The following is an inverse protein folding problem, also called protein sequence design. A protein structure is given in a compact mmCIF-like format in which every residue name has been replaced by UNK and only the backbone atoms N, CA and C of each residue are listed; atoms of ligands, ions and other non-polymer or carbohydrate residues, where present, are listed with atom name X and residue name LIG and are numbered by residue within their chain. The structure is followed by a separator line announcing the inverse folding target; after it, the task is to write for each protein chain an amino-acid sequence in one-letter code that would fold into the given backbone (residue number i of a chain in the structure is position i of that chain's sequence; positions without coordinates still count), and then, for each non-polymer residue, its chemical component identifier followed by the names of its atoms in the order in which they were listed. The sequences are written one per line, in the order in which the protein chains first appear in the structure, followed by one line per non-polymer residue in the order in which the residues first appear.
data_IF_696293620969
#
_entry.id   IF_696293620969
#
_cell.length_a   1.000
_cell.length_b   1.000
_cell.length_c   1.000
_cell.angle_alpha   90.00
_cell.angle_beta   90.00
_cell.angle_gamma   90.00
#
_symmetry.space_group_name_H-M   'P 1'
#
loop_
_entity.id
_entity.type
_entity.pdbx_description
1 polymer ?
#
# COMPACT_ATOMS: atom_id res chain seq x y z
N UNK A 1 59.21 -2.03 -13.02
CA UNK A 1 58.07 -2.30 -11.78
C UNK A 1 57.17 -1.58 -12.17
N UNK A 2 56.62 -1.95 -12.92
CA UNK A 2 55.00 -1.20 -13.35
C UNK A 2 54.33 -2.25 -13.92
N UNK A 3 54.81 -3.14 -14.73
CA UNK A 3 53.99 -4.05 -15.72
C UNK A 3 53.82 -5.51 -14.88
N UNK A 4 53.48 -5.29 -13.47
CA UNK A 4 53.26 -6.65 -12.93
C UNK A 4 52.06 -5.93 -11.95
N UNK A 5 51.70 -5.14 -12.02
CA UNK A 5 49.94 -4.84 -11.26
C UNK A 5 48.91 -5.45 -11.94
N UNK A 6 48.91 -5.66 -13.44
CA UNK A 6 47.84 -6.06 -14.41
C UNK A 6 48.09 -7.11 -14.61
N UNK A 7 48.79 -7.81 -14.44
CA UNK A 7 48.84 -9.74 -14.79
C UNK A 7 48.33 -10.40 -13.28
N UNK A 8 47.42 -10.01 -12.54
CA UNK A 8 46.77 -10.88 -11.46
C UNK A 8 45.97 -11.38 -11.77
N UNK A 9 45.83 -12.70 -12.16
CA UNK A 9 44.72 -13.81 -12.25
C UNK A 9 43.17 -13.36 -11.58
N UNK A 10 42.59 -12.20 -12.35
CA UNK A 10 41.32 -12.17 -11.88
C UNK A 10 40.50 -13.63 -11.76
N UNK A 11 40.69 -14.36 -10.11
CA UNK A 11 39.84 -15.27 -10.10
C UNK A 11 38.99 -15.36 -10.67
N UNK A 12 38.34 -15.77 -11.69
CA UNK A 12 37.14 -16.28 -12.67
C UNK A 12 36.13 -17.53 -11.87
N UNK A 13 35.58 -16.92 -11.15
CA UNK A 13 34.36 -17.70 -10.92
C UNK A 13 33.38 -18.61 -11.35
N UNK A 14 33.71 -19.43 -11.86
CA UNK A 14 32.32 -20.32 -12.98
C UNK A 14 31.80 -20.71 -12.27
N UNK A 15 30.23 -20.34 -12.07
CA UNK A 15 29.55 -21.27 -11.68
C UNK A 15 28.35 -21.47 -12.91
N UNK A 16 27.75 -22.44 -12.92
CA UNK A 16 26.92 -23.38 -13.86
C UNK A 16 25.70 -22.47 -13.74
N UNK A 17 25.05 -21.90 -15.26
CA UNK A 17 23.80 -21.42 -15.22
C UNK A 17 22.71 -21.85 -14.47
N UNK A 18 22.82 -23.17 -14.20
CA UNK A 18 21.72 -23.69 -13.64
C UNK A 18 21.60 -23.72 -12.23
N UNK A 19 22.69 -23.48 -11.57
CA UNK A 19 23.04 -23.08 -9.97
C UNK A 19 22.79 -21.23 -10.05
N UNK A 20 23.17 -21.03 -10.47
CA UNK A 20 22.96 -19.46 -10.90
C UNK A 20 21.62 -18.75 -11.08
N UNK A 21 20.81 -19.41 -12.09
CA UNK A 21 19.19 -19.36 -12.28
C UNK A 21 18.74 -19.71 -10.62
N UNK A 22 19.18 -20.35 -10.55
CA UNK A 22 18.43 -21.56 -9.48
C UNK A 22 18.36 -20.56 -8.13
N UNK A 23 19.51 -20.01 -7.72
CA UNK A 23 19.48 -18.83 -6.62
C UNK A 23 19.51 -17.32 -6.91
N UNK A 24 19.63 -16.83 -8.16
CA UNK A 24 18.82 -15.43 -8.55
C UNK A 24 17.49 -15.65 -8.14
N UNK A 25 16.60 -16.70 -8.78
CA UNK A 25 15.32 -16.29 -8.49
C UNK A 25 14.55 -16.90 -7.27
N UNK A 26 15.34 -17.35 -6.66
CA UNK A 26 14.85 -18.00 -5.14
C UNK A 26 15.34 -16.47 -4.75
N UNK A 27 16.05 -15.45 -4.47
CA UNK A 27 16.91 -14.52 -4.00
C UNK A 27 15.39 -13.47 -4.15
N UNK A 28 15.32 -13.52 -5.76
CA UNK A 28 14.17 -12.28 -6.20
C UNK A 28 12.71 -12.90 -5.92
N UNK A 29 12.71 -14.17 -5.74
CA UNK A 29 11.47 -14.39 -5.14
C UNK A 29 10.98 -14.13 -3.27
N UNK A 30 11.78 -14.31 -2.87
CA UNK A 30 11.94 -13.86 -1.44
C UNK A 30 11.64 -12.25 -1.40
N UNK A 31 12.94 -11.48 -2.34
CA UNK A 31 12.76 -9.96 -2.47
C UNK A 31 11.07 -9.22 -2.67
N UNK A 32 10.71 -10.04 -3.55
CA UNK A 32 9.39 -9.83 -3.93
C UNK A 32 8.37 -9.99 -2.85
N UNK A 33 8.46 -11.10 -2.27
CA UNK A 33 7.44 -11.27 -0.81
C UNK A 33 7.62 -10.25 0.21
N UNK A 34 8.60 -10.26 0.74
CA UNK A 34 9.06 -9.32 1.75
C UNK A 34 9.11 -8.27 1.79
N UNK A 35 9.47 -7.42 0.70
CA UNK A 35 9.59 -6.11 0.27
C UNK A 35 9.13 -5.42 -1.11
N UNK A 36 8.36 -6.01 -1.51
CA UNK A 36 7.68 -5.47 -2.86
C UNK A 36 6.10 -5.67 -2.46
N UNK A 37 5.84 -6.70 -2.76
CA UNK A 37 4.54 -7.17 -3.21
C UNK A 37 3.07 -7.35 -2.38
N UNK A 38 3.77 -7.80 -1.04
CA UNK A 38 2.62 -8.05 0.38
C UNK A 38 2.67 -6.51 1.25
N UNK A 39 1.60 -6.46 1.24
CA UNK A 39 1.35 -5.50 2.59
C UNK A 39 1.71 -6.22 4.21
N UNK A 40 2.03 -5.41 5.21
CA UNK A 40 2.49 -5.71 6.38
C UNK A 40 0.97 -5.48 7.21
N UNK A 41 0.57 -6.74 8.04
CA UNK A 41 -0.70 -7.13 8.55
C UNK A 41 -1.11 -6.07 9.51
N UNK A 42 -0.02 -5.20 10.39
CA UNK A 42 -0.04 -4.18 11.08
C UNK A 42 -0.67 -2.45 10.63
N UNK A 43 -0.10 -2.35 9.38
CA UNK A 43 -0.38 -0.70 8.61
C UNK A 43 -1.28 -1.03 7.40
N UNK A 44 -1.46 -2.44 6.68
CA UNK A 44 -1.57 -2.58 5.64
C UNK A 44 -1.05 -1.97 4.28
N UNK A 45 -0.05 -1.51 4.65
CA UNK A 45 1.05 -0.66 3.51
C UNK A 45 2.15 -1.97 2.82
N UNK A 46 2.16 -1.58 1.85
CA UNK A 46 3.42 -2.36 0.72
C UNK A 46 4.28 -1.50 1.31
N UNK A 47 5.68 -1.66 0.96
CA UNK A 47 7.11 -0.77 1.68
C UNK A 47 7.12 0.39 0.79
N UNK A 48 6.92 0.65 -0.68
CA UNK A 48 6.90 2.02 -0.99
C UNK A 48 6.24 2.75 -0.75
N UNK A 49 4.55 2.49 -0.32
CA UNK A 49 3.46 3.07 0.08
C UNK A 49 4.13 3.82 1.43
N UNK A 50 4.15 3.04 2.32
CA UNK A 50 5.27 3.30 3.70
C UNK A 50 6.09 4.18 3.52
N UNK A 51 7.17 3.74 3.08
CA UNK A 51 8.39 4.54 2.98
C UNK A 51 7.96 6.32 2.11
N UNK A 52 6.78 6.30 1.17
CA UNK A 52 6.02 7.42 0.53
C UNK A 52 5.25 8.43 1.47
N UNK A 53 4.22 7.66 2.54
CA UNK A 53 4.02 8.41 3.30
C UNK A 53 5.05 8.44 4.46
N UNK A 54 5.60 7.91 4.82
CA UNK A 54 6.96 8.54 5.88
C UNK A 54 7.64 9.55 5.54
N UNK A 55 8.01 9.66 4.36
CA UNK A 55 8.59 10.64 3.66
C UNK A 55 7.67 11.87 3.57
N UNK A 56 6.98 11.94 3.21
CA UNK A 56 5.92 13.07 3.60
C UNK A 56 5.87 13.69 5.04
N UNK A 57 5.79 12.68 5.93
CA UNK A 57 6.22 13.33 7.37
C UNK A 57 6.76 14.08 7.50
N UNK A 58 7.91 13.28 7.18
CA UNK A 58 9.87 14.22 7.44
C UNK A 58 9.90 15.74 6.78
N UNK A 59 9.32 15.17 5.60
CA UNK A 59 8.92 17.00 4.97
C UNK A 59 7.59 17.80 5.46
N UNK A 60 7.12 17.11 6.28
CA UNK A 60 6.10 17.79 7.57
C UNK A 60 4.72 18.25 6.60
N UNK A 61 4.58 17.20 5.29
CA UNK A 61 3.37 17.57 4.45
C UNK A 61 2.23 16.68 5.35
N UNK A 62 1.60 16.85 6.73
CA UNK A 62 0.91 16.75 6.92
C UNK A 62 -0.64 17.46 6.77
N UNK A 63 -1.34 16.90 6.79
CA UNK A 63 -2.97 17.18 6.40
C UNK A 63 -3.45 18.99 6.86
N UNK A 64 -3.06 19.85 7.42
CA UNK A 64 -2.85 20.81 8.13
C UNK A 64 -1.64 21.73 6.78
N UNK A 65 -0.70 21.31 5.89
CA UNK A 65 0.25 21.61 5.30
C UNK A 65 -0.44 22.69 4.36
N UNK A 66 0.26 23.34 3.28
CA UNK A 66 -0.06 23.79 2.43
C UNK A 66 0.73 22.77 1.29
N UNK A 67 0.08 22.47 0.08
CA UNK A 67 0.48 21.98 -0.88
C UNK A 67 2.41 21.57 -1.69
N UNK A 68 2.91 20.58 -1.71
CA UNK A 68 4.63 20.64 -2.44
C UNK A 68 3.66 19.90 -3.89
N UNK A 69 5.05 20.42 -4.45
CA UNK A 69 5.22 19.43 -5.98
C UNK A 69 5.60 17.77 -5.61
N UNK A 70 4.54 17.42 -6.13
CA UNK A 70 4.61 15.81 -6.10
C UNK A 70 6.33 15.10 -6.30
N UNK A 71 6.89 15.73 -7.47
CA UNK A 71 8.37 15.29 -7.71
C UNK A 71 8.97 15.68 -6.54
N UNK A 72 8.88 16.89 -5.56
CA UNK A 72 9.88 16.87 -4.03
C UNK A 72 9.48 15.48 -3.26
N UNK A 73 8.11 14.91 -3.19
CA UNK A 73 8.31 13.67 -2.36
C UNK A 73 8.90 12.51 -3.16
N UNK A 74 8.66 12.77 -4.34
CA UNK A 74 9.17 11.78 -5.04
C UNK A 74 10.43 10.93 -5.22
N UNK A 75 11.19 12.90 -4.93
CA UNK A 75 12.51 12.67 -4.78
C UNK A 75 13.21 12.27 -3.62
N UNK A 76 12.76 12.28 -2.39
CA UNK A 76 12.64 12.16 -1.29
C UNK A 76 12.57 10.95 -0.98
N UNK A 77 11.59 10.08 -1.12
CA UNK A 77 11.05 8.48 -1.29
C UNK A 77 12.62 7.99 -2.22
N UNK A 78 12.88 8.36 -3.38
CA UNK A 78 14.46 7.38 -4.30
C UNK A 78 15.02 7.70 -3.36
N UNK A 79 15.72 9.00 -3.04
CA UNK A 79 16.82 9.25 -2.65
C UNK A 79 17.14 8.60 -0.97
N UNK A 80 16.26 8.51 -0.44
CA UNK A 80 16.25 8.24 1.03
C UNK A 80 15.89 6.57 1.56
N UNK A 81 15.14 5.98 1.11
CA UNK A 81 14.39 5.13 1.65
C UNK A 81 14.19 4.07 0.65
N UNK A 82 14.00 4.67 -0.60
CA UNK A 82 13.33 3.37 -1.85
C UNK A 82 13.93 3.31 -3.10
N UNK A 83 15.07 2.86 -3.39
CA UNK A 83 16.30 3.01 -4.70
C UNK A 83 15.76 2.38 -5.38
N UNK A 84 14.86 2.21 -6.10
CA UNK A 84 13.61 2.21 -7.23
C UNK A 84 13.66 3.29 -8.53
N UNK A 85 12.75 2.57 -9.31
CA UNK A 85 12.19 3.87 -10.12
C UNK A 85 11.54 5.28 -9.67
N UNK A 86 11.63 6.15 -10.19
CA UNK A 86 10.96 7.58 -9.66
C UNK A 86 9.11 7.08 -10.71
N UNK A 87 9.05 6.54 -11.68
CA UNK A 87 7.90 6.26 -11.99
C UNK A 87 6.87 5.43 -10.88
N UNK A 88 7.69 3.72 -10.60
CA UNK A 88 7.20 3.65 -9.58
C UNK A 88 6.51 3.91 -8.10
N UNK A 89 7.46 5.26 -7.71
CA UNK A 89 7.09 5.78 -6.67
C UNK A 89 5.87 6.54 -6.76
N UNK A 90 5.92 7.36 -7.77
CA UNK A 90 4.81 8.50 -8.28
C UNK A 90 3.65 7.39 -8.53
N UNK A 91 3.56 6.49 -9.36
CA UNK A 91 2.37 5.52 -9.34
C UNK A 91 1.52 5.21 -8.06
N UNK A 92 2.75 4.88 -7.60
CA UNK A 92 2.08 4.00 -5.47
C UNK A 92 1.40 5.70 -5.16
N UNK A 93 1.92 6.51 -5.34
CA UNK A 93 1.33 7.84 -5.27
C UNK A 93 -0.03 8.25 -5.62
N UNK A 94 -0.20 8.36 -6.90
CA UNK A 94 -1.58 8.02 -7.39
C UNK A 94 -2.42 7.20 -7.36
N UNK A 95 -1.70 6.25 -7.04
CA UNK A 95 -2.99 5.26 -6.72
C UNK A 95 -4.03 5.75 -5.08
N UNK A 96 -2.63 5.68 -3.80
CA UNK A 96 -2.77 6.70 -3.12
C UNK A 96 -3.82 7.53 -2.54
N UNK A 97 -3.76 8.49 -3.78
CA UNK A 97 -4.70 9.79 -3.73
C UNK A 97 -5.36 9.60 -5.15
N UNK A 98 -6.68 8.51 -5.48
CA UNK A 98 -7.55 8.59 -5.80
C UNK A 98 -8.53 8.12 -5.10
N UNK A 99 -9.54 9.03 -5.17
CA UNK A 99 -10.95 7.86 -4.50
C UNK A 99 -11.74 7.20 -4.90
N UNK A 100 -11.49 6.80 -6.34
CA UNK A 100 -12.14 5.82 -7.15
C UNK A 100 -11.44 4.58 -6.82
N UNK A 101 -10.23 4.71 -6.11
CA UNK A 101 -8.98 3.19 -6.26
C UNK A 101 -9.22 3.18 -4.73
N UNK A 102 -9.12 4.24 -3.32
CA UNK A 102 -8.64 4.14 -1.76
C UNK A 102 -10.27 4.68 -1.53
N UNK A 103 -10.32 3.28 -0.41
CA UNK A 103 -11.86 3.80 0.20
C UNK A 103 -11.64 4.99 1.01
N UNK A 104 -10.60 5.06 1.78
CA UNK A 104 -9.84 6.20 2.36
C UNK A 104 -8.27 6.64 1.96
N UNK A 105 -8.32 7.79 1.33
CA UNK A 105 -7.46 8.25 0.33
C UNK A 105 -6.02 8.60 1.12
N UNK A 106 -5.12 8.61 1.34
CA UNK A 106 -3.70 8.75 2.16
C UNK A 106 -3.39 9.83 1.83
N UNK A 107 -3.22 10.10 0.48
CA UNK A 107 -3.01 11.30 -0.14
C UNK A 107 -3.89 12.32 -0.38
N UNK A 108 -3.79 13.54 -0.66
CA UNK A 108 -4.51 14.47 -0.58
C UNK A 108 -3.79 15.15 -2.19
N UNK A 109 -4.16 15.38 -3.42
CA UNK A 109 -3.83 15.51 -4.43
C UNK A 109 -4.49 16.94 -4.96
N UNK A 110 -3.69 17.42 -5.56
CA UNK A 110 -3.64 18.87 -6.36
C UNK A 110 -3.67 18.65 -7.50
N UNK A 111 -4.60 19.14 -8.71
CA UNK A 111 -3.88 18.82 -10.59
C UNK A 111 -4.27 17.72 -10.89
N UNK A 112 -4.17 17.20 -12.06
CA UNK A 112 -4.19 15.72 -12.47
C UNK A 112 -4.05 14.39 -11.97
N UNK A 113 -4.56 13.80 -11.14
CA UNK A 113 -4.61 12.70 -10.41
C UNK A 113 -5.36 11.31 -11.51
N UNK A 114 -5.95 11.56 -12.83
CA UNK A 114 -6.30 10.58 -12.88
C UNK A 114 -8.14 10.37 -12.77
N UNK A 115 -8.82 10.08 -13.55
CA UNK A 115 -10.19 9.94 -13.10
C UNK A 115 -10.79 8.11 -13.16
N UNK A 116 -12.07 8.24 -12.87
CA UNK A 116 -12.58 6.53 -12.89
C UNK A 116 -12.66 5.80 -14.06
N UNK A 117 -13.03 7.00 -14.85
CA UNK A 117 -12.56 6.63 -16.83
C UNK A 117 -11.40 6.40 -17.69
N UNK A 118 -10.71 7.00 -16.46
CA UNK A 118 -8.98 6.45 -17.16
C UNK A 118 -8.22 6.76 -16.10
N UNK A 119 -7.76 5.87 -15.23
CA UNK A 119 -7.51 6.15 -13.70
C UNK A 119 -5.56 5.93 -14.55
N UNK A 120 -5.42 6.04 -15.45
CA UNK A 120 -4.12 5.97 -15.59
C UNK A 120 -3.44 7.02 -16.66
N UNK A 121 -4.40 7.99 -17.03
CA UNK A 121 -3.89 9.42 -17.55
C UNK A 121 -3.93 10.69 -16.49
N UNK A 122 -2.90 10.43 -15.83
CA UNK A 122 -2.87 11.19 -14.51
C UNK A 122 -1.22 12.49 -15.51
N UNK A 123 -1.30 13.53 -14.93
CA UNK A 123 -0.10 14.64 -15.22
C UNK A 123 0.91 14.14 -14.49
N UNK A 124 1.97 14.64 -14.79
CA UNK A 124 3.74 14.07 -14.61
C UNK A 124 3.91 15.04 -13.51
N UNK A 125 4.56 13.93 -12.41
CA UNK A 125 4.89 14.73 -10.93
C UNK A 125 5.42 15.85 -10.82
N UNK A 126 5.96 16.79 -12.19
CA UNK A 126 6.27 18.33 -11.80
C UNK A 126 5.11 19.04 -11.60
N UNK A 127 3.83 18.50 -12.53
CA UNK A 127 2.57 19.41 -12.75
C UNK A 127 1.88 19.48 -11.17
N UNK A 128 1.90 18.32 -10.74
CA UNK A 128 1.12 17.94 -9.60
C UNK A 128 1.54 18.01 -8.37
N UNK A 129 0.97 18.51 -7.22
CA UNK A 129 1.05 19.05 -5.73
C UNK A 129 0.29 17.75 -5.30
N UNK A 130 1.10 17.64 -3.69
CA UNK A 130 0.78 16.61 -2.83
C UNK A 130 1.04 17.04 -1.06
N UNK A 131 -0.22 16.40 -0.29
CA UNK A 131 0.30 16.22 0.90
C UNK A 131 -0.95 15.41 1.62
N UNK A 132 -0.45 14.85 2.88
CA UNK A 132 -1.03 13.82 3.52
C UNK A 132 -2.83 14.37 3.73
N UNK A 133 -3.50 13.26 3.79
CA UNK A 133 -4.83 13.08 4.41
C UNK A 133 -4.93 13.18 5.63
N UNK A 134 -6.07 13.70 6.54
CA UNK A 134 -6.69 13.44 8.10
C UNK A 134 -6.35 11.98 8.45
N UNK A 135 -6.44 10.77 7.21
CA UNK A 135 -6.61 9.97 7.43
C UNK A 135 -5.20 9.27 7.74
N UNK A 136 -4.09 9.55 6.74
CA UNK A 136 -2.72 9.60 7.08
C UNK A 136 -2.26 10.09 8.15
N UNK A 137 -2.54 11.52 9.08
CA UNK A 137 -2.38 11.24 10.06
C UNK A 137 -2.73 10.67 11.11
N UNK A 138 -3.85 9.89 10.94
CA UNK A 138 -4.36 8.87 12.04
C UNK A 138 -2.97 7.88 12.05
N UNK A 139 -2.60 7.11 11.21
CA UNK A 139 -1.60 6.31 10.50
C UNK A 139 -0.21 6.56 11.40
N UNK A 140 0.19 7.64 11.29
CA UNK A 140 0.83 8.18 11.92
C UNK A 140 1.10 8.81 13.40
N UNK A 141 0.37 9.15 13.87
CA UNK A 141 -0.25 9.55 15.17
C UNK A 141 0.67 9.25 16.24
N UNK A 142 1.24 8.12 16.54
CA UNK A 142 2.13 7.56 17.66
C UNK A 142 3.63 7.52 17.12
N UNK A 143 4.25 7.70 15.82
CA UNK A 143 5.41 7.09 15.99
C UNK A 143 6.60 7.53 15.99
N UNK A 144 6.12 9.14 16.58
CA UNK A 144 7.44 9.55 17.73
C UNK A 144 7.62 9.06 19.25
N UNK A 145 6.52 7.92 19.24
CA UNK A 145 6.57 7.40 21.01
C UNK A 145 6.95 6.30 21.44
N UNK A 146 8.00 5.40 20.36
CA UNK A 146 8.63 4.69 20.83
C UNK A 146 7.27 3.01 20.37
N UNK A 147 6.38 3.10 19.79
CA UNK A 147 5.51 2.32 19.07
C UNK A 147 5.98 1.06 18.27
N UNK A 148 6.78 2.03 17.58
CA UNK A 148 7.29 1.12 16.11
C UNK A 148 8.84 0.44 16.25
N UNK A 149 9.16 -0.74 15.94
CA UNK A 149 10.53 -0.75 15.44
C UNK A 149 10.76 -0.31 14.28
N UNK A 150 12.29 -0.16 14.12
CA UNK A 150 13.62 0.74 13.01
C UNK A 150 14.22 0.05 12.38
N UNK A 151 14.41 0.34 11.60
CA UNK A 151 15.21 -0.80 10.14
C UNK A 151 16.33 0.52 9.46
N UNK A 152 17.56 -0.11 9.69
CA UNK A 152 17.91 1.21 8.50
C UNK A 152 17.78 1.36 7.02
N UNK A 153 17.95 2.45 6.51
CA UNK A 153 17.29 2.57 4.82
C UNK A 153 18.49 1.21 3.94
N UNK A 154 18.18 1.52 3.33
CA UNK A 154 18.75 0.77 1.77
C UNK A 154 20.67 1.04 1.90
N UNK A 155 20.79 2.38 2.45
CA UNK A 155 22.53 2.62 2.56
C UNK A 155 22.92 2.55 4.02
N UNK A 156 22.00 2.90 5.10
CA UNK A 156 22.30 2.77 6.28
C UNK A 156 22.81 4.07 6.84
N UNK A 157 22.34 5.15 6.55
CA UNK A 157 22.41 6.46 6.53
C UNK A 157 21.57 7.11 7.53
N UNK A 158 20.40 6.45 7.39
CA UNK A 158 19.08 6.89 8.07
C UNK A 158 18.26 5.76 8.79
N UNK A 159 17.31 6.77 9.31
CA UNK A 159 16.19 4.97 10.09
C UNK A 159 15.22 5.10 8.89
N UNK A 160 14.07 3.88 9.01
CA UNK A 160 13.02 4.04 7.98
C UNK A 160 11.81 3.17 9.31
N UNK A 161 10.83 3.45 9.35
CA UNK A 161 9.88 2.65 10.48
C UNK A 161 9.52 1.33 9.53
N UNK A 162 9.56 0.01 10.17
CA UNK A 162 9.31 -1.04 9.92
C UNK A 162 7.76 -1.55 9.57
N UNK A 163 7.06 -0.69 10.65
CA UNK A 163 5.56 -0.28 10.22
C UNK A 163 5.15 0.48 10.94
N UNK A 164 3.82 1.30 9.97
CA UNK A 164 3.17 2.53 11.33
C UNK A 164 2.60 2.19 12.26
N UNK A 165 1.91 3.17 12.90
CA UNK A 165 1.80 2.85 14.52
C UNK A 165 -0.05 2.36 13.84
N UNK A 166 -0.58 2.72 13.27
CA UNK A 166 -1.89 2.88 12.39
C UNK A 166 -2.90 2.41 13.41
N UNK A 167 -3.18 3.19 14.23
CA UNK A 167 -4.23 3.29 15.18
C UNK A 167 -5.46 2.70 14.87
N UNK A 168 -5.84 2.45 13.99
CA UNK A 168 -6.94 1.78 13.04
C UNK A 168 -6.55 0.43 12.10
N UNK A 169 -7.05 -0.28 11.78
CA UNK A 169 -6.71 -1.45 10.83
C UNK A 169 -6.69 -0.93 9.23
N UNK A 170 -6.02 -0.43 9.48
CA UNK A 170 -6.02 0.18 7.75
C UNK A 170 -5.78 -0.94 6.70
N UNK A 171 -5.33 -2.16 6.98
CA UNK A 171 -5.49 -3.60 6.04
C UNK A 171 -6.95 -3.81 5.71
N UNK A 172 -7.83 -3.51 6.70
CA UNK A 172 -9.24 -3.59 6.08
C UNK A 172 -9.63 -2.76 5.60
N UNK A 173 -9.34 -1.49 6.67
CA UNK A 173 -10.39 -0.08 5.75
C UNK A 173 -9.87 -0.19 4.22
N UNK A 174 -8.85 0.00 3.63
CA UNK A 174 -8.42 0.20 2.51
C UNK A 174 -7.94 -0.98 1.43
N UNK A 175 -8.17 -2.10 2.61
CA UNK A 175 -7.84 -3.37 1.64
C UNK A 175 -6.24 -3.55 0.84
N UNK A 176 -6.52 -4.08 -0.22
CA UNK A 176 -4.86 -4.67 -0.83
C UNK A 176 -4.56 -5.72 -1.54
N UNK A 177 -4.36 -5.17 -2.96
CA UNK A 177 -4.06 -6.49 -3.81
C UNK A 177 -2.42 -6.81 -3.96
N UNK A 178 -2.07 -7.83 -3.99
CA UNK A 178 -1.07 -7.94 -3.62
C UNK A 178 -0.30 -9.50 -4.68
N UNK A 179 0.54 -9.47 -5.81
CA UNK A 179 0.90 -10.35 -6.83
C UNK A 179 2.52 -10.87 -6.45
N UNK A 180 2.38 -11.47 -6.04
CA UNK A 180 4.12 -11.94 -5.37
C UNK A 180 4.45 -13.09 -5.98
N UNK A 181 5.99 -14.13 -5.87
CA UNK A 181 6.34 -14.85 -6.35
C UNK A 181 5.45 -16.59 -5.50
N UNK A 182 4.53 -17.19 -6.10
CA UNK A 182 3.96 -18.47 -5.40
C UNK A 182 2.87 -17.75 -4.62
N UNK A 183 2.44 -17.01 -4.51
CA UNK A 183 1.14 -16.29 -3.36
C UNK A 183 0.85 -14.93 -3.87
N UNK A 184 -0.42 -14.87 -3.36
CA UNK A 184 -1.42 -13.45 -3.88
C UNK A 184 -2.21 -12.76 -2.60
N UNK A 185 -2.64 -11.68 -2.50
CA UNK A 185 -3.38 -11.62 -1.93
C UNK A 185 -4.46 -10.34 -1.91
N UNK A 186 -5.61 -10.66 -1.97
CA UNK A 186 -6.92 -9.77 -2.46
C UNK A 186 -7.63 -9.83 -1.12
N UNK A 187 -7.24 -8.37 -0.45
CA UNK A 187 -8.76 -7.78 0.41
C UNK A 187 -9.00 -6.53 0.18
N UNK A 188 -10.55 -6.94 0.13
CA UNK A 188 -11.25 -6.07 -0.16
C UNK A 188 -11.40 -4.67 0.80
N UNK A 189 -11.59 -3.37 0.58
CA UNK A 189 -11.86 -2.30 1.64
C UNK A 189 -13.46 -2.63 2.21
N UNK A 190 -13.65 -1.81 3.78
CA UNK A 190 -14.45 -1.87 4.17
C UNK A 190 -14.69 -0.81 5.23
N UNK A 191 -15.90 -0.53 5.56
CA UNK A 191 -16.61 0.82 6.34
C UNK A 191 -15.79 1.03 7.55
N UNK A 192 -15.38 1.86 7.79
CA UNK A 192 -14.84 2.30 8.81
C UNK A 192 -15.53 2.22 10.20
N UNK A 193 -17.08 2.50 10.46
CA UNK A 193 -17.69 2.47 11.41
C UNK A 193 -18.13 0.76 11.68
N UNK A 194 -18.47 -0.05 10.63
CA UNK A 194 -18.18 -1.31 10.86
C UNK A 194 -16.88 -2.03 11.32
N UNK A 195 -15.98 -1.35 11.00
CA UNK A 195 -14.46 -1.87 11.34
C UNK A 195 -14.30 -1.56 12.98
N UNK A 196 -14.49 -0.25 13.32
CA UNK A 196 -14.33 0.25 14.76
C UNK A 196 -15.17 -0.46 15.14
N UNK A 197 -16.79 -0.82 15.42
CA UNK A 197 -17.62 -1.05 15.80
C UNK A 197 -17.01 -2.74 16.51
N UNK A 198 -16.29 -3.40 14.92
CA UNK A 198 -15.86 -5.36 15.37
C UNK A 198 -14.65 -4.94 16.34
N UNK A 199 -13.58 -4.01 16.24
CA UNK A 199 -13.25 -3.42 16.64
C UNK A 199 -12.71 -3.85 18.50
N UNK A 200 -13.82 -2.98 18.93
CA UNK A 200 -14.37 -2.38 19.87
C UNK A 200 -14.79 -3.91 20.52
N UNK A 201 -15.93 -4.49 19.82
CA UNK A 201 -16.04 -5.91 20.50
C UNK A 201 -15.69 -6.70 20.55
N UNK A 202 -14.46 -6.69 19.76
CA UNK A 202 -13.00 -7.45 19.57
C UNK A 202 -12.46 -7.36 20.77
N UNK A 203 -12.41 -5.88 21.83
CA UNK A 203 -11.68 -5.53 23.03
C UNK A 203 -12.33 -6.13 24.15
N UNK A 204 -13.45 -5.96 24.04
CA UNK A 204 -14.57 -6.38 25.46
C UNK A 204 -14.36 -7.80 24.94
N UNK A 205 -14.32 -8.57 24.25
CA UNK A 205 -14.61 -9.83 24.08
C UNK A 205 -13.57 -10.33 22.82
N UNK A 206 -12.50 -10.75 23.63
CA UNK A 206 -11.10 -11.56 22.84
C UNK A 206 -11.28 -12.89 22.35
N UNK A 207 -11.94 -13.46 22.91
CA UNK A 207 -12.29 -13.96 22.27
C UNK A 207 -13.42 -14.97 21.51
N UNK A 208 -13.88 -13.64 20.78
CA UNK A 208 -14.98 -13.42 19.93
C UNK A 208 -14.67 -14.11 18.12
N UNK A 209 -15.66 -15.02 17.75
CA UNK A 209 -15.59 -15.63 16.43
C UNK A 209 -15.65 -14.65 15.29
N UNK A 210 -15.59 -15.14 14.22
CA UNK A 210 -15.45 -14.83 12.86
C UNK A 210 -17.14 -14.53 12.39
N UNK A 211 -17.59 -15.89 12.96
CA UNK A 211 -18.65 -15.04 12.54
C UNK A 211 -19.61 -13.88 13.78
N UNK A 212 -19.21 -14.11 14.86
CA UNK A 212 -19.65 -13.09 15.82
C UNK A 212 -19.03 -11.22 15.13
N UNK A 213 -17.75 -11.75 14.69
CA UNK A 213 -17.61 -9.91 13.83
C UNK A 213 -18.29 -9.62 12.54
N UNK A 214 -18.73 -11.04 11.87
CA UNK A 214 -19.72 -10.72 10.61
C UNK A 214 -20.93 -9.97 11.36
N UNK A 215 -21.09 -10.11 11.88
CA UNK A 215 -22.46 -9.47 13.15
C UNK A 215 -21.97 -7.82 12.86
N UNK A 216 -20.98 -7.38 12.68
CA UNK A 216 -20.27 -5.81 12.71
C UNK A 216 -20.40 -5.75 11.12
N UNK A 217 -19.49 -6.53 10.79
CA UNK A 217 -18.86 -6.40 9.66
C UNK A 217 -19.96 -7.03 8.63
N UNK A 218 -20.46 -6.38 7.89
CA UNK A 218 -21.51 -7.31 6.68
C UNK A 218 -21.10 -7.55 5.62
N UNK A 219 -20.39 -6.57 5.05
CA UNK A 219 -19.89 -6.77 3.74
C UNK A 219 -18.34 -5.87 3.11
N UNK A 220 -17.74 -5.87 2.46
CA UNK A 220 -16.58 -4.82 1.68
C UNK A 220 -17.24 -3.85 1.46
N UNK A 221 -16.88 -2.56 1.59
CA UNK A 221 -17.20 -1.04 1.09
C UNK A 221 -16.41 -0.91 -0.12
N UNK A 222 -16.91 -0.89 -0.92
CA UNK A 222 -15.81 -0.33 -2.34
C UNK A 222 -16.16 1.40 -2.72
N UNK A 223 -14.61 1.67 -3.18
CA UNK A 223 -14.95 3.49 -3.59
C UNK A 223 -16.15 3.80 -4.29
N UNK A 224 -16.32 2.99 -5.00
CA UNK A 224 -17.66 3.23 -6.12
C UNK A 224 -19.08 2.53 -5.77
N UNK A 225 -19.69 3.27 -6.53
CA UNK A 225 -21.31 2.76 -6.56
C UNK A 225 -21.27 1.66 -7.06
N UNK A 226 -21.39 0.85 -6.42
CA UNK A 226 -22.14 -0.40 -6.72
C UNK A 226 -22.70 -1.56 -6.04
N UNK A 227 -23.12 -2.35 -6.23
CA UNK A 227 -24.48 -3.83 -5.58
C UNK A 227 -23.66 -4.67 -5.40
N UNK A 228 -23.48 -5.03 -4.31
CA UNK A 228 -22.83 -6.48 -3.63
C UNK A 228 -24.05 -7.44 -4.42
N UNK A 229 -24.37 -8.48 -5.35
CA UNK A 229 -25.01 -9.21 -5.65
C UNK A 229 -24.45 -10.67 -4.53
N UNK A 230 -23.74 -11.08 -4.65
CA UNK A 230 -23.14 -12.23 -3.91
C UNK A 230 -23.74 -12.39 -2.28
N UNK A 231 -24.60 -13.29 -1.81
CA UNK A 231 -25.28 -13.49 -0.46
C UNK A 231 -24.56 -13.49 0.23
N UNK A 232 -25.42 -12.79 1.93
CA UNK A 232 -24.90 -12.70 2.88
C UNK A 232 -24.03 -14.00 3.46
N UNK A 233 -24.59 -14.81 3.06
CA UNK A 233 -24.03 -16.16 3.38
C UNK A 233 -22.46 -16.60 2.64
N UNK A 234 -22.45 -16.59 1.46
CA UNK A 234 -21.46 -16.69 0.60
C UNK A 234 -20.39 -15.74 1.25
N UNK A 235 -21.05 -14.28 1.82
CA UNK A 235 -19.86 -13.47 2.30
C UNK A 235 -19.31 -14.01 3.48
N UNK A 236 -19.71 -14.41 4.59
CA UNK A 236 -19.62 -15.20 5.14
C UNK A 236 -18.39 -16.14 5.33
N UNK A 237 -18.94 -17.33 4.20
CA UNK A 237 -17.89 -17.99 3.77
C UNK A 237 -16.42 -17.76 3.49
N UNK A 238 -16.97 -16.41 2.47
CA UNK A 238 -15.10 -15.65 2.34
C UNK A 238 -14.76 -15.73 3.86
N UNK A 239 -15.29 -14.65 4.29
CA UNK A 239 -14.76 -13.86 5.79
C UNK A 239 -14.04 -15.51 6.46
N UNK A 240 -14.97 -16.52 6.43
CA UNK A 240 -14.57 -17.59 7.47
C UNK A 240 -13.24 -18.37 6.64
N UNK A 241 -13.04 -18.69 5.17
CA UNK A 241 -12.22 -19.37 5.05
C UNK A 241 -10.81 -18.38 4.43
N UNK A 242 -11.12 -16.88 3.96
CA UNK A 242 -10.31 -16.31 3.22
C UNK A 242 -10.13 -16.54 1.59
N UNK A 243 -11.06 -17.05 0.90
CA UNK A 243 -10.90 -17.80 -0.24
C UNK A 243 -12.94 -17.69 -0.86
N UNK A 244 -12.90 -16.93 -1.90
CA UNK A 244 -14.18 -16.96 -2.52
C UNK A 244 -14.08 -15.49 -3.71
N UNK A 245 -15.41 -15.22 -4.32
CA UNK A 245 -15.33 -14.53 -5.77
C UNK A 245 -16.61 -13.64 -5.07
N UNK A 246 -16.46 -12.00 -4.66
CA UNK A 246 -17.49 -11.38 -4.89
C UNK A 246 -17.69 -11.02 -5.87
N UNK A 247 -19.35 -10.88 -6.54
CA UNK A 247 -20.10 -10.40 -7.51
C UNK A 247 -20.56 -9.17 -7.18
N UNK A 248 -20.16 -7.73 -8.43
CA UNK A 248 -21.01 -6.34 -7.97
C UNK A 248 -21.38 -5.99 -9.34
N UNK A 249 -22.24 -5.55 -9.01
CA UNK A 249 -23.39 -4.95 -10.07
C UNK A 249 -23.17 -3.16 -10.51
N UNK A 250 -23.12 -2.57 -11.14
CA UNK A 250 -22.93 -1.16 -11.19
C UNK A 250 -24.55 -0.65 -11.24
N UNK A 251 -24.30 0.28 -10.36
CA UNK A 251 -25.24 1.09 -10.27
C UNK A 251 -25.35 2.55 -11.34
N UNK A 252 -26.26 2.49 -12.16
CA UNK A 252 -26.69 3.38 -13.14
C UNK A 252 -28.16 3.73 -13.19
N UNK A 253 -28.11 5.05 -14.12
CA UNK A 253 -29.29 6.04 -14.32
C UNK A 253 -29.10 6.76 -15.43
N UNK A 254 -30.42 6.37 -16.17
CA UNK A 254 -30.69 7.13 -17.62
C UNK A 254 -31.16 8.69 -17.16
N UNK A 255 -30.10 10.05 -17.87
CA UNK A 255 -30.26 10.84 -17.65
C UNK A 255 -30.99 11.14 -18.95
N UNK A 256 -32.53 11.91 -18.43
CA UNK A 256 -33.30 12.35 -20.35
C UNK A 256 -32.82 13.72 -20.70
N UNK A 257 -32.30 13.52 -21.65
CA UNK A 257 -31.38 14.94 -22.65
C UNK A 257 -29.91 15.04 -22.74
N UNK A 258 -29.13 13.90 -22.36
CA UNK A 258 -28.19 13.99 -23.06
C UNK A 258 -27.97 13.29 -24.61
N UNK A 259 -27.74 14.03 -25.62
CA UNK A 259 -27.60 14.15 -26.70
C UNK A 259 -26.09 13.98 -27.09
#
# INVERSE_FOLDING_TARGET
FMSDLFNAPQATETLSLREYAEKAYLDYSMYVILDRALPHVGDGLKPVQRRIVYAMSELGLKSSAKYKKSARTVGDVIGKFHPHGDSAAYEAMVLMAQDFSYRYPLIDGQGNWGSADDPKSFAAMRYTESKLTKYADVLLGELGQGTVDWQPNFDGSLDEPMVLPAQVPNLLLNGTTGIAVGMATDIPPHNLREVVNATIHLLDHPDATVDELCGHIQAPDFPTDAEITTSPEEIRDIFRTGRGSIRMRAAWQREDGAV
#
